data_IF_871767906964
#
_entry.id   IF_871767906964
#
_cell.length_a   1.000
_cell.length_b   1.000
_cell.length_c   1.000
_cell.angle_alpha   90.00
_cell.angle_beta   90.00
_cell.angle_gamma   90.00
#
_symmetry.space_group_name_H-M   'P 1'
#
loop_
_entity.id
_entity.type
_entity.pdbx_description
1 polymer ?
#
# COMPACT_ATOMS: atom_id res chain seq x y z
N UNK A 1 70.14 -27.29 -16.14
CA UNK A 1 69.05 -27.99 -15.58
C UNK A 1 69.10 -27.70 -13.72
N UNK A 2 67.72 -26.90 -13.85
CA UNK A 2 67.24 -26.93 -12.54
C UNK A 2 66.02 -25.45 -12.40
N UNK A 3 64.87 -25.88 -12.90
CA UNK A 3 63.66 -24.95 -12.50
C UNK A 3 63.42 -25.53 -11.20
N UNK A 4 63.09 -24.14 -10.36
CA UNK A 4 62.34 -24.03 -8.83
C UNK A 4 61.36 -23.09 -8.96
N UNK A 5 60.34 -24.14 -8.86
CA UNK A 5 58.93 -23.40 -9.00
C UNK A 5 58.63 -23.20 -7.80
N UNK A 6 57.98 -21.79 -7.59
CA UNK A 6 57.52 -21.46 -6.06
C UNK A 6 56.05 -21.55 -5.84
N UNK A 7 55.46 -22.42 -5.17
CA UNK A 7 53.89 -22.73 -4.90
C UNK A 7 53.12 -21.73 -4.68
N UNK A 8 52.59 -20.44 -5.17
CA UNK A 8 51.99 -19.87 -4.56
C UNK A 8 50.43 -19.78 -4.58
N UNK A 9 50.38 -20.02 -2.76
CA UNK A 9 48.68 -20.57 -1.98
C UNK A 9 48.09 -19.47 -2.56
N UNK A 10 46.91 -19.97 -3.13
CA UNK A 10 46.04 -19.20 -3.67
C UNK A 10 45.06 -19.75 -2.65
N UNK A 11 44.59 -19.02 -1.75
CA UNK A 11 43.35 -19.14 -0.72
C UNK A 11 42.18 -18.35 -1.13
N UNK A 12 40.97 -19.10 -1.98
CA UNK A 12 40.31 -19.12 -2.83
C UNK A 12 39.24 -19.14 -1.48
N UNK A 13 39.12 -18.19 -0.90
CA UNK A 13 37.56 -17.51 0.42
C UNK A 13 36.48 -17.47 -0.46
N UNK A 14 35.45 -19.33 0.03
CA UNK A 14 34.33 -19.54 -0.52
C UNK A 14 33.10 -18.33 -0.04
N UNK A 15 32.94 -17.65 -0.28
CA UNK A 15 31.47 -16.57 0.04
C UNK A 15 30.39 -16.80 -0.04
N UNK A 16 29.88 -17.47 1.76
CA UNK A 16 28.69 -17.94 1.89
C UNK A 16 27.64 -17.10 1.49
N UNK A 17 26.73 -17.12 -0.16
CA UNK A 17 25.71 -16.15 -0.09
C UNK A 17 24.33 -16.70 1.30
N UNK A 18 24.31 -15.92 1.97
CA UNK A 18 23.10 -16.48 3.00
C UNK A 18 22.15 -16.18 2.05
N UNK A 19 21.16 -17.12 1.45
CA UNK A 19 19.40 -17.13 0.95
C UNK A 19 18.69 -16.15 1.60
N UNK A 20 18.38 -15.18 1.00
CA UNK A 20 17.29 -14.37 2.01
C UNK A 20 16.01 -15.47 1.39
N UNK A 21 15.64 -16.29 2.21
CA UNK A 21 13.83 -16.55 1.43
C UNK A 21 13.07 -15.64 1.44
N UNK A 22 12.69 -15.03 0.93
CA UNK A 22 11.92 -13.89 0.58
C UNK A 22 10.28 -14.88 0.30
N UNK A 23 8.86 -14.76 1.36
CA UNK A 23 8.22 -15.42 1.13
C UNK A 23 7.29 -14.88 0.01
N UNK A 24 6.50 -15.52 -1.12
CA UNK A 24 5.89 -14.83 -2.15
C UNK A 24 5.31 -14.03 -1.83
N UNK A 25 5.24 -12.70 -2.46
CA UNK A 25 3.91 -11.77 -2.63
C UNK A 25 2.39 -12.10 -2.73
N UNK A 26 1.46 -12.14 -2.02
CA UNK A 26 0.17 -12.49 -1.61
C UNK A 26 -0.47 -11.43 -2.86
N UNK A 27 -1.98 -12.58 -3.67
CA UNK A 27 -2.39 -11.64 -5.08
C UNK A 27 -3.29 -10.25 -4.33
N UNK A 28 -3.45 -9.52 -4.91
CA UNK A 28 -4.27 -8.68 -4.76
C UNK A 28 -5.39 -8.83 -4.31
N UNK A 29 -6.19 -8.69 -2.60
CA UNK A 29 -7.50 -9.37 -2.52
C UNK A 29 -8.13 -8.67 -2.52
N UNK A 30 -8.03 -7.41 -1.87
CA UNK A 30 -9.31 -6.32 -0.95
C UNK A 30 -8.20 -4.65 -1.53
N UNK A 31 -9.37 -4.26 -1.93
CA UNK A 31 -9.26 -2.94 -1.65
C UNK A 31 -10.34 -1.83 -1.22
N UNK A 32 -10.57 -1.23 0.34
CA UNK A 32 -11.47 -1.28 0.65
C UNK A 32 -11.21 0.83 1.22
N UNK A 33 -12.04 1.38 0.82
CA UNK A 33 -11.99 2.96 1.70
C UNK A 33 -12.47 3.19 3.27
N UNK A 34 -11.68 2.75 4.28
CA UNK A 34 -11.73 2.90 5.60
C UNK A 34 -12.74 4.08 6.01
N UNK A 35 -12.37 5.36 5.94
CA UNK A 35 -12.27 6.45 6.61
C UNK A 35 -12.44 7.74 6.06
N UNK A 36 -12.98 8.73 6.17
CA UNK A 36 -12.71 9.58 5.64
C UNK A 36 -12.59 10.95 7.01
N UNK A 37 -11.90 11.65 6.75
CA UNK A 37 -11.64 12.93 7.95
C UNK A 37 -11.97 13.91 7.45
N UNK A 38 -12.40 14.92 8.02
CA UNK A 38 -12.74 16.22 7.44
C UNK A 38 -12.48 17.09 9.29
N UNK A 39 -12.49 18.73 9.03
CA UNK A 39 -13.22 19.24 9.84
C UNK A 39 -14.14 19.43 10.78
N UNK A 40 -15.23 19.57 9.67
CA UNK A 40 -16.80 19.60 9.45
C UNK A 40 -17.47 18.59 9.68
N UNK A 41 -17.00 16.84 9.99
CA UNK A 41 -17.48 16.15 10.41
C UNK A 41 -16.22 14.86 10.92
N UNK A 42 -15.14 15.53 11.87
CA UNK A 42 -14.32 14.51 12.36
C UNK A 42 -13.98 13.36 11.70
N UNK A 43 -14.12 12.38 11.77
CA UNK A 43 -13.79 11.26 11.40
C UNK A 43 -15.12 10.14 11.23
N UNK A 44 -15.65 9.65 10.00
CA UNK A 44 -16.48 9.03 9.49
C UNK A 44 -15.72 7.50 9.43
N UNK A 45 -16.07 6.47 9.93
CA UNK A 45 -15.92 5.18 9.19
C UNK A 45 -16.50 4.88 7.95
N UNK A 46 -16.44 4.60 6.85
CA UNK A 46 -17.13 4.21 5.83
C UNK A 46 -16.61 2.82 5.45
N UNK A 47 -16.04 1.98 5.98
CA UNK A 47 -16.02 0.21 5.51
C UNK A 47 -17.11 -0.10 5.60
N UNK A 48 -17.97 0.03 5.57
CA UNK A 48 -19.45 -0.97 5.36
C UNK A 48 -19.47 -0.81 3.78
N UNK A 49 -19.19 -0.25 2.92
CA UNK A 49 -18.80 -0.91 1.57
C UNK A 49 -20.17 0.57 0.95
N UNK A 50 -20.66 1.52 1.88
CA UNK A 50 -21.90 2.84 1.06
C UNK A 50 -21.16 3.39 0.19
N UNK A 51 -22.04 3.68 -0.35
CA UNK A 51 -21.46 4.60 -1.85
C UNK A 51 -21.49 5.92 -1.54
N UNK A 52 -21.78 6.93 -0.31
CA UNK A 52 -21.76 7.32 -0.22
C UNK A 52 -21.22 8.22 1.73
N UNK A 53 -20.64 9.23 1.78
CA UNK A 53 -20.50 9.55 3.04
C UNK A 53 -21.96 10.38 3.93
N UNK A 54 -22.65 9.18 5.44
CA UNK A 54 -23.39 10.10 6.22
C UNK A 54 -23.10 11.57 6.43
N UNK A 55 -22.21 12.06 6.55
CA UNK A 55 -21.52 13.18 7.32
C UNK A 55 -21.25 14.10 5.74
N UNK A 56 -21.79 15.39 5.79
CA UNK A 56 -21.15 16.47 4.77
C UNK A 56 -19.65 16.62 5.32
N UNK A 57 -18.61 16.69 4.72
CA UNK A 57 -17.41 16.43 5.25
C UNK A 57 -16.45 18.37 4.29
N UNK A 58 -17.49 19.10 3.78
CA UNK A 58 -17.46 20.07 2.83
C UNK A 58 -16.30 21.04 3.88
N UNK A 59 -15.22 21.03 3.82
CA UNK A 59 -14.11 21.33 4.55
C UNK A 59 -12.51 21.33 3.79
N UNK A 60 -11.74 22.10 3.50
CA UNK A 60 -10.64 22.03 2.93
C UNK A 60 -9.72 20.92 4.15
N UNK A 61 -8.91 20.32 3.64
CA UNK A 61 -8.17 19.31 3.84
C UNK A 61 -9.22 17.99 4.43
N UNK A 62 -9.90 17.33 3.45
CA UNK A 62 -10.30 16.12 3.65
C UNK A 62 -9.37 15.01 3.53
N UNK A 63 -9.14 14.21 4.29
CA UNK A 63 -8.50 12.97 4.31
C UNK A 63 -9.10 11.49 4.45
N UNK A 64 -8.79 10.81 2.71
CA UNK A 64 -9.01 9.72 2.59
C UNK A 64 -8.15 8.48 3.21
N UNK A 65 -8.45 7.69 3.44
CA UNK A 65 -7.70 6.14 3.72
C UNK A 65 -8.05 5.22 3.47
N UNK A 66 -6.93 4.51 2.86
CA UNK A 66 -7.64 3.17 1.62
C UNK A 66 -6.80 1.76 2.02
N UNK A 67 -7.54 1.43 2.07
CA UNK A 67 -6.76 -0.32 2.95
C UNK A 67 -6.74 -1.50 1.71
N UNK A 68 -5.23 -1.40 0.65
CA UNK A 68 -5.04 -2.55 -0.11
C UNK A 68 -4.26 -4.24 0.88
N UNK A 69 -5.16 -5.01 0.47
CA UNK A 69 -4.52 -6.25 0.97
C UNK A 69 -4.05 -7.06 -0.23
N UNK A 70 -2.94 -7.52 0.25
CA UNK A 70 -2.00 -7.83 -0.98
C UNK A 70 -1.25 -6.85 -1.75
N UNK A 71 -0.55 -7.51 -2.49
CA UNK A 71 0.51 -6.32 -3.51
C UNK A 71 -0.47 -5.89 -4.64
N UNK A 72 -0.88 -5.12 -4.66
CA UNK A 72 -0.58 -3.95 -6.30
C UNK A 72 0.51 -3.46 -6.32
N UNK A 73 0.04 -3.37 -8.26
CA UNK A 73 1.38 -2.38 -8.66
C UNK A 73 1.36 -0.83 -8.23
N UNK A 74 1.16 -0.05 -9.35
CA UNK A 74 1.02 1.36 -9.38
C UNK A 74 -0.48 1.76 -8.87
N UNK A 75 -1.05 2.20 -8.20
CA UNK A 75 -2.63 2.83 -8.02
C UNK A 75 -3.10 3.92 -8.55
N UNK A 76 -4.21 3.68 -9.49
CA UNK A 76 -5.13 4.71 -10.28
C UNK A 76 -5.46 5.22 -9.00
N UNK A 77 -5.70 6.74 -8.63
CA UNK A 77 -6.38 7.31 -7.90
C UNK A 77 -6.81 8.81 -8.29
N UNK A 78 -8.28 9.02 -8.02
CA UNK A 78 -8.78 10.44 -8.18
C UNK A 78 -9.98 10.60 -7.29
N UNK A 79 -10.37 12.50 -7.76
CA UNK A 79 -11.00 12.64 -7.48
C UNK A 79 -11.75 13.93 -8.57
N UNK A 80 -13.39 13.64 -8.81
CA UNK A 80 -13.84 13.53 -9.77
C UNK A 80 -12.99 13.74 -11.52
N UNK A 81 -12.05 13.11 -11.27
CA UNK A 81 -11.27 12.00 -12.69
C UNK A 81 -9.92 13.35 -12.32
N UNK A 82 -9.69 14.07 -11.64
CA UNK A 82 -8.57 14.60 -11.30
C UNK A 82 -7.57 13.90 -10.37
N UNK A 83 -6.03 13.06 -10.67
CA UNK A 83 -5.49 12.62 -10.03
C UNK A 83 -5.04 13.64 -8.76
N UNK A 84 -4.86 11.82 -7.64
CA UNK A 84 -4.55 12.62 -6.33
C UNK A 84 -3.41 11.95 -5.70
N UNK A 85 -2.85 12.33 -5.63
CA UNK A 85 -1.33 11.79 -4.74
C UNK A 85 -1.49 11.33 -3.55
N UNK A 86 -1.14 10.23 -2.88
CA UNK A 86 -1.10 9.69 -1.35
C UNK A 86 0.23 9.08 -0.61
N UNK A 87 0.04 9.09 0.54
CA UNK A 87 1.20 8.59 0.92
C UNK A 87 0.74 6.83 1.32
N UNK A 88 1.92 6.13 0.93
CA UNK A 88 1.56 4.36 0.98
C UNK A 88 2.54 3.97 1.71
N UNK A 89 1.80 3.54 3.42
CA UNK A 89 2.59 2.77 4.30
C UNK A 89 2.61 1.19 4.31
N UNK A 90 3.46 0.58 4.61
CA UNK A 90 3.36 -0.95 4.57
C UNK A 90 2.17 -1.11 5.77
N UNK A 91 1.54 -2.43 5.49
CA UNK A 91 0.74 -3.10 6.81
C UNK A 91 1.14 -4.54 7.42
N UNK A 92 1.43 -5.29 8.48
CA UNK A 92 1.95 -5.79 8.54
C UNK A 92 0.35 -6.97 9.47
N UNK A 93 0.75 -8.25 9.24
CA UNK A 93 -0.53 -8.60 10.33
C UNK A 93 0.34 -8.88 11.56
N UNK A 94 -0.81 -8.92 12.83
CA UNK A 94 0.04 -9.11 13.98
C UNK A 94 -0.89 -10.26 14.52
N UNK A 95 -1.86 -10.83 14.64
CA UNK A 95 -2.80 -11.42 14.80
C UNK A 95 -3.84 -10.79 15.26
N UNK A 96 -3.97 -9.57 16.17
CA UNK A 96 -5.53 -8.97 16.53
C UNK A 96 -5.68 -8.26 15.29
N UNK A 97 -4.93 -7.78 13.89
CA UNK A 97 -5.21 -7.16 13.02
C UNK A 97 -4.11 -6.88 12.09
N UNK A 98 -4.95 -5.53 11.21
CA UNK A 98 -3.44 -4.84 10.67
C UNK A 98 -2.59 -3.86 10.95
N UNK A 99 -1.76 -3.71 11.29
CA UNK A 99 -0.84 -2.39 12.11
C UNK A 99 0.52 -2.07 11.13
N UNK A 100 0.69 -0.53 11.11
CA UNK A 100 2.17 -0.13 10.50
C UNK A 100 3.33 -1.00 10.70
N UNK A 101 3.98 -1.97 9.77
CA UNK A 101 5.10 -2.64 9.99
C UNK A 101 5.88 -1.94 11.01
N UNK A 102 6.37 -0.59 10.88
CA UNK A 102 7.39 0.01 11.32
C UNK A 102 8.56 0.09 11.53
N UNK A 103 9.17 -0.85 10.30
CA UNK A 103 10.46 -1.67 10.11
C UNK A 103 10.20 -2.63 10.27
N UNK A 104 9.59 -3.60 10.93
CA UNK A 104 9.61 -4.83 10.84
C UNK A 104 8.42 -5.98 10.73
N UNK A 105 8.26 -7.02 10.77
CA UNK A 105 7.46 -7.94 10.27
C UNK A 105 6.85 -7.85 8.30
N UNK A 106 5.96 -9.10 8.07
CA UNK A 106 5.73 -9.55 7.08
C UNK A 106 4.62 -8.40 6.35
N UNK A 107 4.85 -7.59 5.82
CA UNK A 107 4.29 -6.41 5.12
C UNK A 107 3.03 -7.37 4.34
N UNK A 108 1.57 -7.53 4.58
CA UNK A 108 0.75 -7.84 3.84
C UNK A 108 -0.39 -7.37 3.27
N UNK A 109 0.13 -5.80 2.37
CA UNK A 109 -0.94 -4.77 2.45
C UNK A 109 0.08 -3.32 2.33
N UNK A 110 -0.93 -2.43 2.00
CA UNK A 110 -0.86 -1.14 2.31
C UNK A 110 -1.98 -0.05 2.48
N UNK A 111 -1.70 0.66 3.98
CA UNK A 111 -2.46 1.82 3.99
C UNK A 111 -2.27 2.75 3.13
N UNK A 112 -3.28 3.69 2.37
CA UNK A 112 -2.73 4.87 2.21
C UNK A 112 -3.76 5.55 2.39
N UNK A 113 -3.00 6.88 2.69
CA UNK A 113 -3.80 8.20 2.64
C UNK A 113 -3.77 9.38 1.85
N UNK A 114 -4.71 9.59 1.59
CA UNK A 114 -4.66 11.32 0.44
C UNK A 114 -5.05 12.29 1.18
N UNK A 115 -4.52 13.82 0.85
CA UNK A 115 -5.45 14.74 1.14
C UNK A 115 -5.69 15.34 -0.04
N UNK A 116 -6.98 15.84 0.20
CA UNK A 116 -7.73 16.06 -0.64
C UNK A 116 -7.37 17.80 -0.88
N UNK A 117 -6.65 18.51 -0.46
CA UNK A 117 -6.44 19.86 -0.35
C UNK A 117 -7.66 20.79 0.07
N UNK A 118 -7.95 22.00 -0.89
CA UNK A 118 -8.76 22.50 -0.98
C UNK A 118 -10.13 21.72 -1.78
N UNK A 119 -10.62 21.06 -1.83
CA UNK A 119 -11.51 20.33 -2.60
C UNK A 119 -12.26 20.17 -1.56
N UNK A 120 -13.77 20.30 -1.99
CA UNK A 120 -14.60 20.19 -0.57
C UNK A 120 -15.87 19.00 -0.24
N UNK A 121 -15.03 17.68 -1.91
CA UNK A 121 -15.96 16.71 -1.95
C UNK A 121 -16.17 16.11 -2.87
N UNK A 122 -16.70 14.79 -3.97
CA UNK A 122 -16.94 14.35 -4.94
C UNK A 122 -16.81 13.42 -4.95
N UNK A 123 -16.44 12.62 -6.35
CA UNK A 123 -16.18 11.42 -6.57
C UNK A 123 -14.73 10.85 -6.33
N UNK A 124 -14.46 10.02 -5.23
CA UNK A 124 -13.41 10.01 -4.88
C UNK A 124 -13.03 8.22 -5.45
N UNK A 125 -12.50 8.23 -6.06
CA UNK A 125 -12.03 6.46 -6.96
C UNK A 125 -10.37 5.62 -6.21
N UNK A 126 -10.26 4.81 -6.31
CA UNK A 126 -9.07 3.77 -6.13
C UNK A 126 -9.18 2.76 -6.80
N UNK A 127 -8.22 2.37 -7.48
CA UNK A 127 -8.27 0.77 -8.15
C UNK A 127 -6.41 0.45 -8.58
N UNK A 128 -6.38 -0.76 -7.93
CA UNK A 128 -4.92 -1.21 -8.52
C UNK A 128 -4.79 -2.54 -9.21
N UNK A 129 -4.05 -2.83 -9.59
CA UNK A 129 -3.75 -3.92 -10.34
C UNK A 129 -3.20 -4.88 -9.33
N UNK A 130 -3.08 -6.40 -9.36
CA UNK A 130 -2.41 -7.40 -8.91
C UNK A 130 -1.06 -7.51 -9.71
N UNK A 131 -0.04 -7.64 -8.85
CA UNK A 131 1.47 -7.77 -8.98
C UNK A 131 1.78 -9.03 -9.34
N UNK A 132 0.87 -10.03 -8.91
CA UNK A 132 0.85 -11.44 -9.29
C UNK A 132 -0.34 -12.19 -10.09
N UNK A 133 0.17 -13.25 -10.64
CA UNK A 133 -1.29 -13.19 -11.38
C UNK A 133 -2.41 -13.73 -10.56
N UNK A 134 -3.66 -13.89 -11.30
CA UNK A 134 -4.02 -13.01 -12.92
C UNK A 134 -3.62 -11.67 -13.26
N UNK A 135 -3.42 -11.22 -12.15
CA UNK A 135 -3.63 -9.81 -12.61
C UNK A 135 -4.97 -8.63 -12.28
N UNK A 136 -5.65 -9.46 -11.68
CA UNK A 136 -6.89 -9.00 -11.15
C UNK A 136 -6.85 -7.70 -11.04
N UNK A 137 -7.71 -6.94 -11.64
CA UNK A 137 -7.81 -5.40 -11.19
C UNK A 137 -8.85 -5.30 -10.11
N UNK A 138 -8.73 -4.45 -8.60
CA UNK A 138 -9.64 -4.17 -7.71
C UNK A 138 -9.91 -2.50 -7.91
N UNK A 139 -11.00 -1.92 -7.39
CA UNK A 139 -11.01 -1.21 -6.87
C UNK A 139 -12.55 -0.27 -5.92
N UNK A 140 -12.44 0.75 -5.21
CA UNK A 140 -13.54 1.18 -4.55
C UNK A 140 -14.00 2.76 -5.03
N UNK A 141 -15.11 3.33 -4.87
CA UNK A 141 -15.28 4.15 -4.90
C UNK A 141 -16.53 4.86 -4.03
N UNK A 142 -16.26 6.25 -3.54
CA UNK A 142 -16.61 6.89 -2.25
C UNK A 142 -17.28 8.40 -2.85
N UNK A 143 -18.79 8.60 -3.25
CA UNK A 143 -19.23 10.29 -2.92
C UNK A 143 -18.94 10.45 -1.37
N UNK A 144 -18.35 11.55 -1.20
CA UNK A 144 -17.70 12.80 -0.42
C UNK A 144 -18.81 13.87 -0.26
N UNK A 145 -19.57 13.60 0.40
CA UNK A 145 -20.90 15.27 0.48
C UNK A 145 -20.08 15.75 1.20
#
# INVERSE_FOLDING_TARGET
MKCTIKPVFVCFSLLLSAALNAAPAMPLSRVEILKVVSTSCAVEDVSDGREQTKCDHQAPGIKVYVLERGYGGQPNVSLDGQEVDGVRTPVCNQGEGLVTCNGAGTTVGYLYSFDLGNRQGGWFQFSNTSLTPPHNRLGARLYIK
#
